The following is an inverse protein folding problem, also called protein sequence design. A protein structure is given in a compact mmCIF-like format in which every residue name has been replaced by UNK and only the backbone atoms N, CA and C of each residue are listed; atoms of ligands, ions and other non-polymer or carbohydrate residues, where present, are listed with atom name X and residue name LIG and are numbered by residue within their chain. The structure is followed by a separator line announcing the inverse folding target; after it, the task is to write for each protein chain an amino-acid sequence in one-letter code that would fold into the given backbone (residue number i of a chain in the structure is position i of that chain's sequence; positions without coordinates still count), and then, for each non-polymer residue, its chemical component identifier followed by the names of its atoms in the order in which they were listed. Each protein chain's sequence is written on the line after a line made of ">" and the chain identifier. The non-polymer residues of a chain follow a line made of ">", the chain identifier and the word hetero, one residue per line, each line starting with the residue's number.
data_IF_172500653898
#
_entry.id   IF_172500653898
#
_cell.length_a   1.000
_cell.length_b   1.000
_cell.length_c   1.000
_cell.angle_alpha   90.00
_cell.angle_beta   90.00
_cell.angle_gamma   90.00
#
_symmetry.space_group_name_H-M   'P 1'
#
loop_
_entity.id
_entity.type
_entity.pdbx_description
1 polymer ?
#
# COMPACT_ATOMS: atom_id res chain seq x y z
N UNK A 1 -27.51 16.09 -7.20
CA UNK A 1 -26.45 16.35 -7.86
C UNK A 1 -25.09 16.10 -7.17
N UNK A 2 -25.04 15.83 -5.64
CA UNK A 2 -23.85 14.67 -5.39
C UNK A 2 -23.57 13.61 -6.48
N UNK A 3 -24.57 12.89 -6.43
CA UNK A 3 -24.77 11.46 -7.16
C UNK A 3 -24.48 11.28 -8.12
N UNK A 4 -24.90 12.36 -8.89
CA UNK A 4 -24.96 12.50 -10.34
C UNK A 4 -23.40 12.56 -10.65
N UNK A 5 -22.35 13.50 -10.64
CA UNK A 5 -20.89 14.03 -9.99
C UNK A 5 -20.64 12.75 -9.49
N UNK A 6 -20.44 12.13 -8.95
CA UNK A 6 -19.61 10.70 -8.32
C UNK A 6 -19.82 9.50 -9.31
N UNK A 7 -20.74 9.49 -9.90
CA UNK A 7 -21.44 8.51 -10.91
C UNK A 7 -20.69 8.53 -12.39
N UNK A 8 -20.81 10.22 -12.48
CA UNK A 8 -19.68 10.55 -13.70
C UNK A 8 -17.96 10.42 -13.55
N UNK A 9 -17.67 10.54 -12.29
CA UNK A 9 -16.60 10.18 -12.02
C UNK A 9 -15.95 9.05 -12.25
N UNK A 10 -16.51 8.20 -11.48
CA UNK A 10 -16.64 6.85 -11.56
C UNK A 10 -16.49 5.89 -12.77
N UNK A 11 -17.62 6.50 -13.83
CA UNK A 11 -17.11 6.89 -15.56
C UNK A 11 -16.33 7.02 -16.24
N UNK A 12 -15.67 7.92 -15.80
CA UNK A 12 -14.54 8.66 -16.23
C UNK A 12 -13.39 7.92 -15.83
N UNK A 13 -13.46 7.76 -14.17
CA UNK A 13 -12.10 6.32 -13.91
C UNK A 13 -12.20 5.01 -14.59
N UNK A 14 -13.15 4.40 -14.91
CA UNK A 14 -13.28 3.12 -15.48
C UNK A 14 -13.11 3.15 -17.44
N UNK A 15 -13.23 4.26 -17.93
CA UNK A 15 -12.74 4.92 -19.07
C UNK A 15 -11.13 5.04 -19.51
N UNK A 16 -10.75 5.67 -18.48
CA UNK A 16 -8.99 5.91 -18.40
C UNK A 16 -8.42 4.33 -18.15
N UNK A 17 -8.87 3.81 -16.87
CA UNK A 17 -8.01 2.55 -16.97
C UNK A 17 -8.38 1.65 -18.05
N UNK A 18 -9.55 1.64 -18.96
CA UNK A 18 -10.14 0.83 -19.77
C UNK A 18 -8.81 1.38 -21.19
N UNK A 19 -8.20 2.49 -21.11
CA UNK A 19 -7.32 2.79 -22.03
C UNK A 19 -6.23 2.77 -21.51
N UNK A 20 -5.74 2.48 -19.98
CA UNK A 20 -4.74 1.80 -19.77
C UNK A 20 -4.08 0.66 -19.78
N UNK A 21 -5.32 -0.20 -20.03
CA UNK A 21 -4.34 -1.72 -20.01
C UNK A 21 -4.53 -2.29 -21.60
N UNK A 22 -4.45 -1.16 -22.57
CA UNK A 22 -4.71 -1.60 -23.69
C UNK A 22 -3.34 -1.84 -24.23
N UNK A 23 -2.63 -2.55 -25.43
CA UNK A 23 -1.21 -3.24 -25.62
C UNK A 23 -0.25 -1.72 -25.62
N UNK A 24 0.85 -2.48 -24.96
CA UNK A 24 1.54 -0.95 -25.41
C UNK A 24 2.61 -0.95 -26.71
N UNK A 25 2.12 0.18 -27.10
CA UNK A 25 3.33 0.22 -28.53
C UNK A 25 4.36 -0.37 -29.07
N UNK A 26 4.83 0.04 -27.95
CA UNK A 26 6.74 -0.19 -27.45
C UNK A 26 7.09 -1.06 -26.11
N UNK A 27 7.24 -2.39 -26.53
CA UNK A 27 7.09 -3.15 -25.25
C UNK A 27 8.90 -3.19 -24.28
N UNK A 28 9.80 -2.90 -25.27
CA UNK A 28 11.39 -2.46 -24.68
C UNK A 28 11.11 -1.12 -23.95
N UNK A 29 10.71 -0.30 -24.72
CA UNK A 29 10.59 1.58 -23.62
C UNK A 29 9.25 0.75 -22.57
N UNK A 30 8.22 -0.11 -22.48
CA UNK A 30 7.31 -0.13 -21.19
C UNK A 30 8.22 -1.13 -20.51
N UNK A 31 9.40 -2.13 -20.28
CA UNK A 31 9.89 -2.77 -19.80
C UNK A 31 10.83 -2.05 -18.73
N UNK A 32 11.15 -0.91 -19.61
CA UNK A 32 12.36 0.05 -18.67
C UNK A 32 11.51 0.88 -18.24
N UNK A 33 10.43 1.87 -18.60
CA UNK A 33 10.07 2.03 -17.04
C UNK A 33 9.19 1.75 -16.07
N UNK A 34 8.44 0.65 -17.25
CA UNK A 34 8.31 -0.30 -15.56
C UNK A 34 9.25 -0.55 -14.26
N UNK A 35 10.38 -0.81 -14.85
CA UNK A 35 11.74 -1.38 -13.75
C UNK A 35 12.42 0.07 -13.00
N UNK A 36 12.04 1.19 -13.75
CA UNK A 36 12.69 2.49 -12.95
C UNK A 36 11.22 2.70 -12.13
N UNK A 37 9.98 2.61 -12.29
CA UNK A 37 9.03 3.06 -11.56
C UNK A 37 9.05 1.86 -10.26
N UNK A 38 8.76 0.38 -10.57
CA UNK A 38 9.17 -0.53 -9.73
C UNK A 38 10.00 -0.18 -8.90
N UNK A 39 11.64 0.41 -8.87
CA UNK A 39 12.75 0.85 -8.18
C UNK A 39 11.85 2.37 -7.67
N UNK A 40 11.33 3.47 -8.06
CA UNK A 40 10.96 4.69 -7.84
C UNK A 40 10.12 4.46 -6.84
N UNK A 41 9.12 3.75 -6.59
CA UNK A 41 7.60 3.73 -6.01
C UNK A 41 8.13 2.42 -4.94
N UNK A 42 8.77 1.44 -5.07
CA UNK A 42 8.66 0.40 -4.06
C UNK A 42 10.34 0.09 -3.85
N UNK A 43 11.01 0.37 -3.98
CA UNK A 43 12.70 0.02 -3.27
C UNK A 43 13.06 1.78 -2.56
N UNK A 44 12.52 2.58 -3.23
CA UNK A 44 12.68 4.29 -2.09
C UNK A 44 11.37 4.04 -0.97
N UNK A 45 10.90 3.22 -0.98
CA UNK A 45 10.07 3.22 0.55
C UNK A 45 10.08 1.66 0.95
N UNK A 46 11.62 0.89 1.04
CA UNK A 46 11.43 0.11 1.83
C UNK A 46 12.08 0.22 3.40
N UNK A 47 12.97 2.04 3.13
CA UNK A 47 13.46 2.26 4.24
C UNK A 47 12.65 2.39 5.66
N UNK A 48 11.38 3.67 5.03
CA UNK A 48 10.05 3.89 5.52
C UNK A 48 9.64 2.89 5.92
N UNK A 49 9.03 1.82 5.27
CA UNK A 49 8.48 0.42 6.35
C UNK A 49 9.43 0.00 6.72
N UNK A 50 10.54 -0.55 6.73
CA UNK A 50 10.60 -1.52 7.66
C UNK A 50 11.18 -0.26 9.13
N UNK A 51 11.13 1.05 8.93
CA UNK A 51 11.37 1.48 10.33
C UNK A 51 10.02 1.73 10.65
N UNK A 52 8.67 2.38 10.05
CA UNK A 52 7.61 1.92 10.98
C UNK A 52 7.20 0.88 10.72
N UNK A 53 7.17 0.04 10.53
CA UNK A 53 7.09 -1.49 11.12
C UNK A 53 7.35 -2.26 12.02
N UNK A 54 8.78 -1.70 12.04
CA UNK A 54 9.61 -2.10 13.40
C UNK A 54 8.96 -1.17 14.64
N UNK A 55 8.94 -0.35 14.39
CA UNK A 55 8.27 0.52 16.20
C UNK A 55 6.67 0.43 16.38
N UNK A 56 6.51 0.14 15.47
CA UNK A 56 4.60 -0.61 15.25
C UNK A 56 4.77 -2.66 15.82
N UNK A 57 5.49 -3.35 15.41
CA UNK A 57 5.52 -4.63 16.33
C UNK A 57 6.26 -4.29 17.44
N UNK A 58 7.16 -3.21 18.54
CA UNK A 58 7.33 -3.31 19.50
C UNK A 58 6.42 -2.35 19.86
N UNK A 59 5.57 -1.51 19.30
CA UNK A 59 4.51 -1.03 20.60
C UNK A 59 3.13 -1.95 20.71
N UNK A 60 2.68 -2.90 19.45
CA UNK A 60 1.97 -3.75 19.20
C UNK A 60 2.63 -5.11 20.76
N UNK A 61 3.54 -5.79 21.11
CA UNK A 61 3.68 -5.92 21.57
C UNK A 61 3.92 -5.97 23.55
N UNK A 62 4.46 -4.65 23.73
CA UNK A 62 4.12 -3.79 24.56
C UNK A 62 2.77 -3.82 24.96
N UNK A 63 1.79 -3.54 24.08
CA UNK A 63 0.34 -3.44 24.43
C UNK A 63 -0.40 -4.51 24.34
N UNK A 64 -0.01 -5.75 23.88
CA UNK A 64 -0.63 -7.24 24.06
C UNK A 64 -0.24 -7.28 25.36
N UNK A 65 0.81 -7.62 26.27
CA UNK A 65 1.00 -7.68 27.48
C UNK A 65 0.52 -7.02 28.39
N UNK A 66 0.13 -5.52 27.99
CA UNK A 66 -0.64 -4.54 28.90
C UNK A 66 -1.99 -4.99 29.28
N UNK A 67 -2.43 -5.89 28.45
CA UNK A 67 -3.85 -6.26 27.57
C UNK A 67 -4.07 -7.32 28.09
N UNK A 68 -2.61 -8.47 28.18
CA UNK A 68 -3.06 -9.57 28.82
C UNK A 68 -2.34 -10.10 29.90
N UNK A 69 -2.77 -9.54 31.25
CA UNK A 69 -2.02 -9.36 32.39
C UNK A 69 -2.63 -10.57 33.27
N UNK A 70 -3.67 -11.25 32.75
CA UNK A 70 -4.66 -12.27 33.62
C UNK A 70 -3.94 -13.39 33.97
N UNK A 71 -3.89 -13.48 35.30
CA UNK A 71 -2.93 -15.31 35.73
C UNK A 71 -3.30 -16.29 34.86
N UNK A 72 -4.68 -16.50 34.34
CA UNK A 72 -5.07 -17.82 33.71
C UNK A 72 -4.78 -17.60 32.38
N UNK A 73 -3.99 -16.77 31.86
CA UNK A 73 -3.92 -16.93 30.77
C UNK A 73 -1.99 -16.98 30.52
N UNK A 74 -1.21 -17.81 29.73
CA UNK A 74 -0.10 -18.80 29.47
C UNK A 74 0.86 -16.88 28.67
N UNK A 75 1.91 -16.75 29.54
CA UNK A 75 2.89 -15.63 28.78
C UNK A 75 3.13 -15.58 27.32
N UNK A 76 3.24 -16.74 26.72
CA UNK A 76 3.61 -16.82 25.33
C UNK A 76 2.29 -16.46 24.18
N UNK A 77 0.86 -15.93 24.83
CA UNK A 77 -0.34 -15.63 24.24
C UNK A 77 -0.01 -14.40 23.36
N UNK A 78 0.83 -13.59 24.12
CA UNK A 78 1.38 -12.02 24.11
C UNK A 78 1.77 -12.39 22.55
N UNK A 79 3.00 -13.16 22.18
CA UNK A 79 3.53 -13.29 20.93
C UNK A 79 2.91 -14.11 20.06
N UNK A 80 1.47 -14.93 20.33
CA UNK A 80 0.79 -15.24 19.69
C UNK A 80 -0.01 -14.19 18.94
N UNK A 81 -0.28 -13.67 19.79
CA UNK A 81 -1.62 -12.27 19.62
C UNK A 81 -0.99 -11.17 18.37
N UNK A 82 0.28 -11.46 18.37
CA UNK A 82 1.25 -9.79 18.48
C UNK A 82 2.13 -10.36 17.35
N UNK A 83 2.20 -11.94 16.38
CA UNK A 83 1.97 -12.29 15.32
C UNK A 83 0.92 -11.99 14.77
N UNK A 84 -0.11 -12.66 14.88
CA UNK A 84 -1.49 -12.27 14.12
C UNK A 84 -1.59 -10.92 13.78
N UNK A 85 -2.03 -10.01 14.90
CA UNK A 85 -2.40 -8.46 14.57
C UNK A 85 -1.09 -8.00 13.38
N UNK A 86 0.13 -8.54 13.44
CA UNK A 86 1.32 -8.28 12.43
C UNK A 86 1.17 -8.76 11.08
N UNK A 87 0.60 -9.79 11.08
CA UNK A 87 0.13 -10.74 9.45
C UNK A 87 -0.65 -10.13 9.26
N UNK A 88 -2.02 -10.61 9.68
CA UNK A 88 -3.31 -9.86 9.67
C UNK A 88 -3.66 -8.70 9.12
N UNK A 89 -3.36 -7.62 9.57
CA UNK A 89 -3.67 -6.24 9.62
C UNK A 89 -2.40 -5.30 9.38
N UNK A 90 -1.23 -4.98 10.83
CA UNK A 90 -0.25 -4.07 10.34
C UNK A 90 0.27 -4.40 8.91
N UNK A 91 0.75 -5.55 8.66
CA UNK A 91 1.52 -5.50 7.62
C UNK A 91 1.21 -5.19 6.10
N UNK A 92 -0.08 -5.51 6.04
CA UNK A 92 -1.09 -5.60 5.13
C UNK A 92 -1.76 -4.30 4.85
N UNK A 93 -2.73 -3.68 5.72
CA UNK A 93 -3.51 -2.52 6.06
C UNK A 93 -3.07 -1.00 5.72
N UNK A 94 -2.39 -1.20 7.16
CA UNK A 94 -1.55 -0.36 7.83
C UNK A 94 -0.54 0.42 7.00
N UNK A 95 0.30 -0.63 6.46
CA UNK A 95 1.27 -0.04 5.76
C UNK A 95 1.38 0.14 4.30
N UNK A 96 -0.13 0.10 3.69
CA UNK A 96 -0.43 0.38 2.37
C UNK A 96 -0.82 1.59 3.18
N UNK A 97 -1.85 2.26 3.83
CA UNK A 97 -2.31 3.42 4.09
C UNK A 97 -1.22 4.56 4.19
N UNK A 98 -0.20 4.15 5.06
CA UNK A 98 1.07 4.79 4.81
C UNK A 98 1.66 5.19 3.09
N UNK A 99 1.44 3.71 2.78
CA UNK A 99 2.18 4.02 1.42
C UNK A 99 1.22 4.71 0.04
N UNK A 100 0.12 5.02 0.28
CA UNK A 100 -0.94 5.30 -0.18
C UNK A 100 -0.97 6.98 0.10
N UNK A 101 -0.52 7.54 1.14
CA UNK A 101 0.18 9.27 1.44
C UNK A 101 1.23 9.11 0.68
N UNK A 102 2.53 8.14 1.01
CA UNK A 102 3.77 8.34 -0.18
C UNK A 102 3.84 8.63 -1.30
N UNK A 103 3.43 7.27 -1.82
CA UNK A 103 3.48 6.59 -3.14
C UNK A 103 1.97 7.25 -4.08
N UNK A 104 0.89 7.74 -3.26
CA UNK A 104 -0.19 7.90 -3.80
C UNK A 104 0.11 9.32 -4.55
N UNK A 105 0.95 10.42 -3.43
CA UNK A 105 1.04 11.37 -3.23
C UNK A 105 1.59 12.09 -4.71
N UNK A 106 2.68 11.14 -4.71
CA UNK A 106 4.06 11.16 -5.55
C UNK A 106 3.76 10.88 -7.31
N UNK A 107 2.28 9.71 -7.28
CA UNK A 107 1.81 9.47 -8.63
C UNK A 107 0.87 10.44 -9.13
N UNK A 108 0.20 11.31 -7.77
CA UNK A 108 -0.58 12.31 -8.46
C UNK A 108 -0.13 13.54 -8.84
N UNK A 109 0.50 14.00 -7.50
CA UNK A 109 1.66 14.79 -8.09
C UNK A 109 2.59 15.04 -9.51
N UNK A 110 3.19 13.92 -9.97
CA UNK A 110 4.00 13.83 -11.08
C UNK A 110 3.09 13.86 -12.10
N UNK A 111 1.96 13.03 -12.57
CA UNK A 111 1.17 12.74 -13.17
C UNK A 111 0.34 14.13 -13.50
N UNK A 112 -0.13 14.75 -12.36
CA UNK A 112 -1.13 15.89 -12.35
C UNK A 112 0.03 17.49 -13.18
N UNK A 113 1.51 17.34 -12.57
CA UNK A 113 2.40 18.09 -12.95
C UNK A 113 2.39 18.03 -14.43
N UNK A 114 2.36 16.43 -15.11
CA UNK A 114 2.42 16.10 -16.46
C UNK A 114 1.41 17.06 -17.21
N UNK A 115 0.20 16.88 -16.64
CA UNK A 115 -0.64 17.54 -17.20
C UNK A 115 -0.94 19.07 -17.49
N UNK A 116 -0.61 19.86 -16.32
CA UNK A 116 -0.30 21.05 -16.66
C UNK A 116 0.18 21.82 -17.14
N UNK A 117 1.93 21.38 -17.58
CA UNK A 117 2.38 21.24 -18.17
C UNK A 117 2.25 20.66 -19.56
N UNK A 118 0.91 20.10 -20.29
CA UNK A 118 1.06 19.79 -21.32
C UNK A 118 1.62 18.92 -22.00
N UNK A 119 2.49 18.19 -20.96
CA UNK A 119 3.23 16.89 -21.50
C UNK A 119 2.08 15.39 -22.04
N UNK A 120 1.24 15.51 -21.19
CA UNK A 120 -0.15 14.76 -21.44
C UNK A 120 -0.70 14.83 -22.98
N UNK A 121 -0.82 15.89 -23.11
CA UNK A 121 -1.04 16.52 -24.14
C UNK A 121 -0.60 16.23 -25.71
N UNK A 122 0.94 16.50 -25.70
CA UNK A 122 1.86 16.36 -26.54
C UNK A 122 1.91 14.92 -26.61
N UNK A 123 1.58 14.35 -25.93
CA UNK A 123 1.69 12.50 -26.00
C UNK A 123 0.73 12.54 -27.00
N UNK A 124 -0.35 12.56 -26.40
CA UNK A 124 -1.54 12.47 -27.30
C UNK A 124 -1.74 12.69 -28.73
N UNK A 125 -1.08 14.23 -29.01
CA UNK A 125 -1.09 14.57 -30.63
C UNK A 125 0.29 13.67 -31.40
N UNK A 126 0.71 13.08 -30.60
CA UNK A 126 2.15 12.41 -31.45
C UNK A 126 1.49 11.02 -31.47
N UNK A 127 0.49 10.52 -30.95
CA UNK A 127 -0.73 9.70 -31.71
C UNK A 127 0.06 8.40 -30.58
N UNK A 128 0.55 9.05 -29.14
CA UNK A 128 1.13 7.75 -28.31
C UNK A 128 -0.21 7.93 -27.26
N UNK A 129 -1.08 6.72 -26.57
CA UNK A 129 -1.62 6.13 -25.63
C UNK A 129 -0.86 6.70 -24.18
N UNK A 130 -1.03 8.05 -24.03
CA UNK A 130 -0.53 8.76 -23.00
C UNK A 130 -0.66 7.98 -21.43
N UNK A 131 -2.15 7.35 -21.22
CA UNK A 131 -3.01 6.63 -20.13
C UNK A 131 -2.23 5.28 -20.13
N UNK A 132 -1.54 4.28 -21.32
CA UNK A 132 -0.93 3.46 -21.45
C UNK A 132 0.21 3.78 -20.83
N UNK A 133 1.17 4.96 -21.40
CA UNK A 133 2.40 5.20 -20.85
C UNK A 133 2.87 4.96 -20.04
N UNK A 134 2.16 6.51 -18.86
CA UNK A 134 2.38 6.76 -17.72
C UNK A 134 1.83 5.91 -16.39
N UNK A 135 0.45 5.64 -17.12
CA UNK A 135 0.02 4.94 -15.73
C UNK A 135 0.08 3.20 -15.64
N UNK A 136 0.64 2.77 -16.94
CA UNK A 136 0.46 1.26 -16.77
C UNK A 136 2.19 0.67 -16.14
N UNK A 137 2.86 1.60 -16.09
CA UNK A 137 4.10 1.13 -15.39
C UNK A 137 4.05 1.38 -14.16
N UNK A 138 3.21 1.93 -13.73
CA UNK A 138 3.06 2.41 -12.40
C UNK A 138 2.20 1.74 -11.48
N UNK A 139 1.28 0.96 -12.19
CA UNK A 139 0.26 -0.08 -11.52
C UNK A 139 0.83 -1.01 -11.24
N UNK A 140 1.58 -1.71 -12.63
CA UNK A 140 2.14 -3.01 -12.58
C UNK A 140 3.58 -3.18 -11.80
N UNK A 141 3.86 -2.12 -11.35
CA UNK A 141 5.31 -1.66 -10.51
C UNK A 141 5.04 -1.92 -9.46
N UNK A 142 3.58 -1.61 -8.86
CA UNK A 142 3.65 -1.21 -7.90
C UNK A 142 2.91 -2.18 -7.41
N UNK A 143 2.00 -3.29 -7.92
CA UNK A 143 1.17 -4.38 -7.77
C UNK A 143 2.58 -5.84 -7.74
N UNK A 144 3.65 -5.51 -8.58
CA UNK A 144 4.91 -6.58 -8.43
C UNK A 144 5.75 -6.77 -7.06
N UNK A 145 5.86 -4.79 -6.87
CA UNK A 145 6.88 -5.32 -5.60
C UNK A 145 6.23 -4.95 -4.15
N UNK A 146 4.93 -4.29 -3.97
CA UNK A 146 4.04 -4.73 -2.83
C UNK A 146 3.86 -5.81 -2.08
N UNK A 147 3.75 -7.25 -2.75
CA UNK A 147 4.17 -8.70 -1.69
C UNK A 147 5.21 -8.38 -1.15
N UNK A 148 5.89 -8.05 -1.72
CA UNK A 148 7.88 -7.81 -1.17
C UNK A 148 7.88 -6.59 -0.11
N UNK A 149 7.58 -5.70 0.10
CA UNK A 149 7.06 -4.41 0.94
C UNK A 149 6.51 -5.22 2.39
N UNK A 150 5.43 -5.48 2.03
CA UNK A 150 4.12 -7.03 3.04
C UNK A 150 5.28 -7.39 3.77
N UNK A 151 6.01 -8.88 3.19
CA UNK A 151 7.06 -9.63 3.64
C UNK A 151 8.26 -9.11 4.58
N UNK A 152 8.57 -7.60 3.99
CA UNK A 152 9.71 -7.12 4.77
C UNK A 152 9.09 -6.62 6.05
N UNK A 153 7.45 -5.96 5.71
CA UNK A 153 7.14 -5.57 6.98
C UNK A 153 6.94 -6.27 8.04
N UNK A 154 6.50 -7.38 7.83
CA UNK A 154 5.91 -7.97 9.19
C UNK A 154 7.01 -8.90 9.33
N UNK A 155 8.33 -9.25 8.97
CA UNK A 155 9.30 -9.51 9.41
C UNK A 155 10.39 -8.25 10.25
N UNK A 156 10.32 -7.15 9.61
CA UNK A 156 10.59 -5.93 10.59
C UNK A 156 9.92 -5.50 11.88
N UNK A 157 8.08 -6.17 11.88
CA UNK A 157 7.62 -5.88 12.92
C UNK A 157 7.69 -6.97 14.00
N UNK A 158 7.95 -8.01 13.65
CA UNK A 158 8.68 -9.53 14.40
C UNK A 158 9.84 -8.81 15.29
N UNK A 159 10.92 -8.21 14.44
CA UNK A 159 11.86 -7.82 14.86
C UNK A 159 11.98 -6.58 15.92
N UNK A 160 10.97 -5.70 15.60
CA UNK A 160 10.87 -4.92 16.62
C UNK A 160 9.82 -5.92 18.06
N UNK A 161 9.35 -6.63 17.82
CA UNK A 161 8.88 -7.41 19.00
C UNK A 161 10.04 -7.91 19.54
N UNK A 162 11.01 -8.44 19.42
CA UNK A 162 12.06 -8.80 19.94
C UNK A 162 12.61 -8.20 20.39
N UNK A 163 13.01 -6.43 19.87
CA UNK A 163 13.64 -5.64 20.64
C UNK A 163 13.30 -5.27 21.91
N UNK A 164 11.48 -5.33 21.52
CA UNK A 164 11.19 -4.83 23.10
C UNK A 164 11.16 -5.77 24.42
N UNK A 165 11.75 -7.79 23.76
CA UNK A 165 11.68 -8.69 24.67
C UNK A 165 13.16 -8.67 25.25
N UNK A 166 14.19 -7.47 24.28
CA UNK A 166 15.44 -8.41 24.82
C UNK A 166 16.27 -6.94 25.37
N UNK A 167 15.60 -5.67 24.57
CA UNK A 167 16.16 -4.37 25.33
C UNK A 167 15.19 -4.37 26.74
N UNK A 168 13.76 -3.81 26.40
CA UNK A 168 12.76 -3.49 27.26
C UNK A 168 12.56 -4.22 28.40
N UNK A 169 12.74 -5.65 28.32
CA UNK A 169 12.45 -6.95 29.37
C UNK A 169 11.17 -6.70 29.21
N UNK A 170 10.08 -6.33 28.79
CA UNK A 170 8.26 -6.44 28.68
C UNK A 170 8.33 -8.02 29.06
N UNK A 171 8.85 -8.89 27.93
CA UNK A 171 8.89 -10.34 27.86
C UNK A 171 10.02 -10.98 27.94
N UNK A 172 10.00 -12.67 28.12
CA UNK A 172 11.24 -13.18 28.25
C UNK A 172 11.04 -13.84 26.75
N UNK A 173 12.48 -13.48 26.11
CA UNK A 173 12.07 -13.64 24.56
C UNK A 173 11.96 -15.45 24.67
N UNK A 174 11.97 -16.63 25.72
CA UNK A 174 11.75 -17.59 25.27
C UNK A 174 10.20 -17.64 25.28
N UNK A 175 9.38 -16.71 26.20
CA UNK A 175 7.92 -16.70 25.75
C UNK A 175 6.86 -16.69 24.72
N UNK A 176 8.02 -15.21 24.26
CA UNK A 176 8.13 -14.57 22.68
C UNK A 176 8.36 -15.42 21.67
N UNK A 177 9.23 -16.37 21.22
CA UNK A 177 9.40 -17.45 20.34
C UNK A 177 8.46 -18.17 20.69
N UNK A 178 8.00 -19.11 21.50
CA UNK A 178 7.46 -20.07 21.43
C UNK A 178 5.27 -19.13 21.28
N UNK A 179 5.11 -18.07 21.72
CA UNK A 179 4.22 -17.41 21.00
C UNK A 179 4.20 -17.63 19.44
N UNK A 180 5.07 -16.77 18.69
CA UNK A 180 5.64 -16.67 17.54
C UNK A 180 5.35 -18.11 16.67
N UNK A 181 5.67 -19.19 17.23
CA UNK A 181 5.83 -20.42 16.65
C UNK A 181 4.85 -21.72 16.72
N UNK A 182 3.46 -20.90 17.59
CA UNK A 182 2.70 -21.65 18.13
C UNK A 182 1.32 -21.13 17.18
N UNK A 183 1.07 -22.71 16.93
CA UNK A 183 -0.13 -23.31 15.69
C UNK A 183 0.18 -22.14 15.10
N UNK A 184 1.52 -21.84 14.05
CA UNK A 184 1.47 -21.37 12.75
C UNK A 184 0.47 -21.47 11.19
N UNK A 185 -0.22 -20.64 11.44
CA UNK A 185 -1.03 -20.71 9.69
C UNK A 185 -0.95 -20.09 9.09
N UNK A 186 0.31 -20.92 7.71
CA UNK A 186 0.17 -20.02 6.45
C UNK A 186 -0.79 -19.38 5.69
N UNK A 187 -1.93 -19.87 5.94
CA UNK A 187 -2.75 -18.87 5.25
C UNK A 187 -2.76 -18.18 5.41
N UNK A 188 -2.86 -17.04 6.79
CA UNK A 188 -2.08 -15.71 6.77
C UNK A 188 -1.36 -14.95 6.36
N UNK A 189 -0.48 -15.35 5.75
CA UNK A 189 0.81 -14.74 5.00
C UNK A 189 0.09 -14.74 3.59
N UNK A 190 -0.77 -15.72 3.06
CA UNK A 190 -1.45 -15.41 2.02
C UNK A 190 -2.36 -14.85 1.84
N UNK A 191 -3.31 -14.39 2.95
CA UNK A 191 -4.47 -13.53 3.33
C UNK A 191 -3.76 -12.25 2.79
N UNK A 192 -2.54 -11.46 3.64
CA UNK A 192 -1.96 -10.72 3.40
C UNK A 192 -0.88 -10.00 1.87
N UNK A 193 -0.61 -11.08 1.52
CA UNK A 193 -0.19 -11.04 0.33
C UNK A 193 -1.47 -10.63 -1.10
N UNK A 194 -2.82 -11.15 -0.73
CA UNK A 194 -3.98 -10.97 -1.47
C UNK A 194 -4.13 -9.58 -1.08
N UNK A 195 -4.19 -9.77 -0.07
CA UNK A 195 -4.73 -7.82 0.33
C UNK A 195 -4.07 -6.96 -0.43
N UNK A 196 -2.46 -7.17 -0.28
CA UNK A 196 -1.65 -6.54 -0.47
C UNK A 196 -1.59 -6.22 -2.39
N UNK A 197 -2.22 -6.84 -2.68
CA UNK A 197 -2.25 -6.81 -4.45
C UNK A 197 -3.65 -5.96 -4.99
N UNK A 198 -4.32 -5.74 -3.98
CA UNK A 198 -5.69 -5.98 -4.49
C UNK A 198 -5.51 -3.81 -3.40
N UNK A 199 -4.64 -3.56 -2.67
CA UNK A 199 -4.17 -2.13 -2.17
C UNK A 199 -3.39 -1.50 -3.39
N UNK A 200 -2.52 -2.37 -4.00
CA UNK A 200 -1.46 -1.85 -4.74
C UNK A 200 -2.31 -1.42 -6.09
N UNK A 201 -3.24 -1.80 -6.22
CA UNK A 201 -3.80 -1.44 -7.09
C UNK A 201 -5.21 -0.07 -7.00
N UNK A 202 -4.86 -0.29 -6.18
CA UNK A 202 -6.09 0.84 -5.75
C UNK A 202 -4.79 2.68 -5.39
N UNK A 203 -3.59 2.01 -4.70
CA UNK A 203 -2.79 3.50 -4.68
C UNK A 203 -2.13 3.72 -5.84
N UNK A 204 -2.19 2.72 -6.81
CA UNK A 204 -1.74 2.84 -8.22
C UNK A 204 -2.73 3.85 -9.10
N UNK A 205 -3.73 3.12 -9.04
CA UNK A 205 -4.41 3.40 -10.34
C UNK A 205 -5.37 4.86 -9.80
N UNK A 206 -5.96 5.06 -8.24
CA UNK A 206 -6.61 5.90 -7.95
C UNK A 206 -5.31 8.04 -7.76
N UNK A 207 -4.65 7.54 -7.62
CA UNK A 207 -3.77 8.95 -7.80
C UNK A 207 -3.71 9.03 -9.36
N UNK A 208 -3.56 7.79 -9.88
CA UNK A 208 -3.42 8.24 -11.30
C UNK A 208 -4.24 8.84 -11.60
N UNK A 209 -5.34 8.03 -11.56
CA UNK A 209 -6.92 9.36 -11.92
C UNK A 209 -7.13 10.89 -11.78
N UNK A 210 -6.71 11.06 -10.22
CA UNK A 210 -6.21 12.63 -9.98
C UNK A 210 -5.76 13.56 -10.80
N UNK A 211 -4.41 12.72 -10.83
CA UNK A 211 -3.37 13.42 -11.48
C UNK A 211 -3.56 13.79 -12.77
N UNK A 212 -4.24 12.57 -13.82
CA UNK A 212 -4.56 12.99 -14.86
C UNK A 212 -5.76 14.04 -15.43
N UNK A 213 -6.91 13.63 -14.53
CA UNK A 213 -7.55 14.99 -14.61
C UNK A 213 -7.46 16.31 -13.89
N UNK A 214 -6.43 16.51 -13.34
CA UNK A 214 -6.39 17.94 -12.75
C UNK A 214 -6.27 19.09 -14.31
N UNK A 215 -7.41 19.99 -13.90
CA UNK A 215 -7.39 21.17 -14.20
C UNK A 215 -6.34 22.18 -13.86
N UNK A 216 -5.71 23.60 -14.54
CA UNK A 216 -5.53 24.55 -13.83
C UNK A 216 -3.70 24.65 -13.36
N UNK A 217 -3.64 25.34 -12.61
CA UNK A 217 -2.22 25.18 -12.13
C UNK A 217 -1.72 24.73 -11.34
N UNK A 218 -0.96 24.78 -10.72
CA UNK A 218 0.18 24.37 -9.85
C UNK A 218 -0.28 24.05 -8.48
N UNK A 219 -1.07 24.70 -8.17
CA UNK A 219 -1.69 24.61 -6.91
C UNK A 219 -3.16 23.37 -6.87
N UNK A 220 -3.69 23.49 -8.16
CA UNK A 220 -4.54 22.15 -8.22
C UNK A 220 -3.66 21.07 -8.22
N UNK A 221 -2.94 20.88 -8.44
CA UNK A 221 -2.25 19.63 -8.44
C UNK A 221 -1.81 18.72 -6.95
N UNK A 222 -1.50 20.24 -6.27
CA UNK A 222 -1.82 20.12 -4.52
C UNK A 222 -2.51 19.64 -4.32
N UNK A 223 -4.03 20.36 -4.63
CA UNK A 223 -5.08 19.21 -4.05
C UNK A 223 -5.59 18.27 -4.73
N UNK A 224 -5.37 18.06 -5.90
CA UNK A 224 -5.97 16.90 -6.46
C UNK A 224 -4.73 15.52 -5.89
N UNK A 225 -3.60 16.00 -5.03
CA UNK A 225 -3.25 15.27 -4.75
C UNK A 225 -3.19 14.55 -3.51
N UNK A 226 -3.47 15.30 -2.34
CA UNK A 226 -4.46 15.51 -1.19
C UNK A 226 -5.90 14.68 -1.47
N UNK A 227 -6.64 14.97 -2.44
CA UNK A 227 -7.98 14.36 -2.57
C UNK A 227 -7.37 12.87 -3.03
N UNK A 228 -6.51 12.77 -3.76
CA UNK A 228 -6.33 11.43 -4.34
C UNK A 228 -5.71 10.25 -3.13
N UNK A 229 -5.03 11.10 -2.63
CA UNK A 229 -4.56 9.82 -0.97
C UNK A 229 -5.58 9.90 -0.04
N UNK A 230 -6.71 11.18 0.44
CA UNK A 230 -7.87 10.54 1.11
C UNK A 230 -8.52 9.76 0.16
N UNK A 231 -8.99 9.72 -1.09
CA UNK A 231 -9.80 8.60 -1.69
C UNK A 231 -9.22 7.67 -1.40
N UNK A 232 -8.16 7.44 -1.86
CA UNK A 232 -7.42 5.92 -1.79
C UNK A 232 -7.44 5.52 -0.46
N UNK A 233 -7.10 5.98 1.19
CA UNK A 233 -7.54 5.94 1.85
C UNK A 233 -8.66 5.06 2.60
N UNK A 234 -9.48 5.80 1.90
CA UNK A 234 -11.32 5.35 2.73
C UNK A 234 -11.66 4.43 1.42
N UNK A 235 -10.82 3.69 0.10
CA UNK A 235 -11.10 3.00 -0.63
C UNK A 235 -10.07 2.01 -0.38
N UNK A 236 -8.83 1.89 0.30
CA UNK A 236 -8.43 0.94 0.96
C UNK A 236 -8.76 0.07 2.47
N UNK A 237 -9.78 1.41 3.30
CA UNK A 237 -10.45 0.64 4.43
C UNK A 237 -11.40 0.08 4.17
N UNK A 238 -12.45 0.35 2.92
CA UNK A 238 -13.36 -0.02 2.50
C UNK A 238 -13.21 -1.83 2.19
N UNK A 239 -11.85 -1.99 1.13
CA UNK A 239 -11.50 -3.00 0.86
C UNK A 239 -11.05 -3.96 1.44
N UNK A 240 -10.32 -3.70 2.57
CA UNK A 240 -10.12 -4.35 3.77
C UNK A 240 -10.84 -4.80 4.45
N UNK A 241 -12.14 -4.07 5.02
CA UNK A 241 -13.35 -4.93 5.87
C UNK A 241 -13.75 -6.17 5.11
N UNK A 242 -13.93 -5.83 3.38
CA UNK A 242 -14.52 -6.34 2.90
C UNK A 242 -13.78 -8.24 2.69
N UNK A 243 -12.23 -7.63 2.08
CA UNK A 243 -11.35 -8.36 1.90
C UNK A 243 -11.06 -9.41 2.79
N UNK A 244 -11.12 -8.86 4.64
CA UNK A 244 -10.91 -9.85 5.53
C UNK A 244 -11.90 -10.74 6.02
N UNK A 245 -13.46 -10.31 5.62
CA UNK A 245 -14.75 -11.26 5.85
C UNK A 245 -14.38 -12.20 4.39
N UNK A 246 -14.14 -12.04 3.64
CA UNK A 246 -14.11 -12.76 2.19
C UNK A 246 -13.49 -13.39 2.46
N UNK A 247 -11.96 -13.52 3.02
CA UNK A 247 -11.24 -14.63 3.00
C UNK A 247 -10.73 -15.11 4.13
N UNK A 248 -11.57 -14.74 5.41
CA UNK A 248 -11.36 -15.32 6.61
C UNK A 248 -12.63 -16.91 7.14
#
# INVERSE_FOLDING_TARGET
>A
MLITKSLTSFGKYLILMGRTFQRPERFRLFCKEYVKEMAKLGVNSIGIVLLISFFIGAVICIQMKLNIQSPWMPRWVTGYTTREIMLLEFSSSIMCLILAGKVGSNIASEIGTMRVTQQIDALDIMGVNSACYLILPKVLGLITIMPFLVIFSSASGILGAYGTAYIGQVLLPDDLTLGLQHSFNSWFVWMSIIKSLFFAFIISSVPSYFGYTVEGGSVNVGKASTDAVVTSSVLILCSDVFLTQLLS
#
